data_IF_277858810339
#
_entry.id   IF_277858810339
#
_cell.length_a   1.000
_cell.length_b   1.000
_cell.length_c   1.000
_cell.angle_alpha   90.00
_cell.angle_beta   90.00
_cell.angle_gamma   90.00
#
_symmetry.space_group_name_H-M   'P 1'
#
loop_
_entity.id
_entity.type
_entity.pdbx_description
1 polymer ?
#
# COMPACT_ATOMS: atom_id res chain seq x y z
N UNK A 1 6.29 -10.75 13.04
CA UNK A 1 7.13 -11.07 12.10
C UNK A 1 7.42 -9.34 11.55
N UNK A 2 8.81 -9.76 11.12
CA UNK A 2 9.14 -8.33 9.87
C UNK A 2 8.69 -8.15 8.72
N UNK A 3 8.57 -7.10 9.22
CA UNK A 3 7.72 -6.20 7.46
C UNK A 3 7.26 -6.82 6.43
N UNK A 4 9.20 -6.90 5.97
CA UNK A 4 9.80 -7.18 4.79
C UNK A 4 9.04 -8.43 4.18
N UNK A 5 8.37 -9.68 5.37
CA UNK A 5 7.77 -10.82 5.09
C UNK A 5 6.83 -10.96 4.66
N UNK A 6 6.02 -10.01 4.69
CA UNK A 6 3.72 -9.46 5.41
C UNK A 6 3.76 -9.86 3.36
N UNK A 7 2.70 -10.39 3.02
CA UNK A 7 2.33 -9.78 1.70
C UNK A 7 1.45 -8.82 2.00
N UNK A 8 0.73 -8.06 0.15
CA UNK A 8 0.67 -6.97 0.48
C UNK A 8 -0.83 -7.28 1.23
N UNK A 9 -1.58 -8.24 1.43
CA UNK A 9 -3.01 -8.28 1.82
C UNK A 9 -2.93 -8.70 3.49
N UNK A 10 -1.80 -9.16 3.71
CA UNK A 10 -1.50 -9.38 5.16
C UNK A 10 -1.09 -8.02 5.49
N UNK A 11 -0.21 -7.45 5.22
CA UNK A 11 -0.03 -5.83 6.00
C UNK A 11 -1.06 -4.93 5.91
N UNK A 12 -1.99 -5.00 4.63
CA UNK A 12 -3.85 -4.26 4.51
C UNK A 12 -4.22 -4.58 5.70
N UNK A 13 -4.57 -5.88 5.92
CA UNK A 13 -5.13 -6.80 7.21
C UNK A 13 -4.90 -6.35 8.50
N UNK A 14 -3.60 -6.18 8.66
CA UNK A 14 -2.92 -5.61 10.13
C UNK A 14 -3.49 -4.23 10.47
N UNK A 15 -3.35 -3.46 8.79
CA UNK A 15 -3.35 -2.33 8.96
C UNK A 15 -4.67 -1.70 9.15
N UNK A 16 -5.82 -2.16 8.95
CA UNK A 16 -7.05 -2.35 9.32
C UNK A 16 -7.15 -2.84 10.51
N UNK A 17 -7.05 -3.21 11.20
CA UNK A 17 -7.18 -4.17 12.77
C UNK A 17 -6.56 -3.05 13.23
N UNK A 18 -5.71 -2.48 13.14
CA UNK A 18 -5.03 -1.10 14.08
C UNK A 18 -6.09 0.35 13.50
N UNK A 19 -6.59 0.49 12.80
CA UNK A 19 -7.67 1.58 12.56
C UNK A 19 -8.55 0.90 13.15
N UNK A 20 -9.50 0.08 13.46
CA UNK A 20 -10.10 -0.49 14.28
C UNK A 20 -10.21 -0.22 15.87
N UNK A 21 -9.27 -0.56 15.90
CA UNK A 21 -8.34 -1.05 17.82
C UNK A 21 -8.47 0.97 18.13
N UNK A 22 -7.47 1.44 17.22
CA UNK A 22 -7.56 3.00 17.87
C UNK A 22 -8.89 3.48 17.73
N UNK A 23 -9.59 3.55 16.74
CA UNK A 23 -11.48 3.88 17.08
C UNK A 23 -12.03 3.23 18.45
N UNK A 24 -12.09 2.19 18.58
CA UNK A 24 -12.35 1.52 20.18
C UNK A 24 -12.37 2.17 21.37
N UNK A 25 -11.43 3.22 21.03
CA UNK A 25 -11.13 4.05 22.55
C UNK A 25 -11.15 3.22 24.04
N UNK A 26 -10.09 2.32 23.68
CA UNK A 26 -10.34 0.96 24.99
C UNK A 26 -8.60 0.76 25.00
N UNK A 27 -8.09 1.45 24.11
CA UNK A 27 -6.33 1.71 24.12
C UNK A 27 -5.82 2.88 25.19
N UNK A 28 -4.65 1.78 26.11
CA UNK A 28 -4.01 3.33 27.05
C UNK A 28 -3.48 4.20 25.92
N UNK A 29 -2.91 5.35 26.20
CA UNK A 29 -2.16 5.79 25.66
C UNK A 29 -0.84 5.47 24.63
N UNK A 30 0.03 4.70 25.60
CA UNK A 30 1.43 3.94 25.36
C UNK A 30 0.85 2.39 24.10
N UNK A 31 -0.17 2.23 24.40
CA UNK A 31 -1.15 1.13 22.91
C UNK A 31 -0.93 1.74 22.31
N UNK A 32 -1.65 3.19 22.25
CA UNK A 32 -2.24 3.95 21.17
C UNK A 32 -0.91 4.42 20.02
N UNK A 33 -0.32 4.66 20.86
CA UNK A 33 1.40 5.72 20.47
C UNK A 33 2.21 4.08 19.54
N UNK A 34 1.88 3.04 20.45
CA UNK A 34 2.53 1.72 19.59
C UNK A 34 1.98 1.41 18.39
N UNK A 35 0.73 1.63 18.39
CA UNK A 35 -0.39 0.86 16.93
C UNK A 35 -0.06 1.93 16.25
N UNK A 36 -0.30 3.33 16.50
CA UNK A 36 -0.18 4.24 15.38
C UNK A 36 1.91 4.42 14.93
N UNK A 37 2.38 4.08 15.67
CA UNK A 37 3.97 3.41 14.81
C UNK A 37 3.87 2.28 13.72
N UNK A 38 3.16 1.30 14.22
CA UNK A 38 3.09 -0.10 13.45
C UNK A 38 2.22 0.48 12.33
N UNK A 39 0.86 1.15 12.00
CA UNK A 39 -0.18 1.25 11.26
C UNK A 39 0.76 2.58 10.29
N UNK A 40 1.77 3.14 11.03
CA UNK A 40 2.39 4.23 10.07
C UNK A 40 3.71 3.51 8.91
N UNK A 41 4.33 2.36 9.59
CA UNK A 41 5.28 1.60 8.92
C UNK A 41 4.38 0.67 7.93
N UNK A 42 3.34 0.05 8.62
CA UNK A 42 2.24 -0.52 7.32
C UNK A 42 1.97 0.14 6.36
N UNK A 43 1.29 1.36 6.61
CA UNK A 43 0.65 2.16 5.37
C UNK A 43 2.29 2.51 4.33
N UNK A 44 2.92 3.08 5.01
CA UNK A 44 4.67 3.15 4.05
C UNK A 44 4.92 2.20 3.20
N UNK A 45 4.77 0.52 3.31
CA UNK A 45 5.07 -0.78 3.12
C UNK A 45 4.00 -0.69 1.98
N UNK A 46 2.87 -0.89 1.90
CA UNK A 46 1.44 -0.97 1.45
C UNK A 46 1.91 0.13 -0.33
N UNK A 47 2.16 1.31 0.46
CA UNK A 47 2.50 2.62 -0.53
C UNK A 47 3.98 2.14 -1.73
N UNK A 48 4.65 1.66 -1.17
CA UNK A 48 5.97 1.23 -1.67
C UNK A 48 5.50 0.14 -2.62
N UNK A 49 4.71 -0.82 -2.15
CA UNK A 49 4.25 -1.84 -2.79
C UNK A 49 3.34 -1.63 -4.28
N UNK A 50 2.58 -0.47 -3.87
CA UNK A 50 1.59 -0.60 -4.92
C UNK A 50 2.58 0.99 -5.72
N UNK A 51 3.27 1.74 -5.43
CA UNK A 51 4.25 2.49 -6.47
C UNK A 51 5.23 1.33 -7.13
N UNK A 52 5.56 0.40 -6.76
CA UNK A 52 6.19 -0.39 -7.62
C UNK A 52 5.61 -1.27 -8.73
N UNK A 53 4.30 -1.62 -7.85
CA UNK A 53 3.06 -2.22 -9.17
C UNK A 53 3.06 -1.50 -10.17
N UNK A 54 2.76 0.14 -10.04
CA UNK A 54 2.19 1.15 -10.74
C UNK A 54 3.16 1.08 -11.80
N UNK A 55 4.98 1.49 -11.22
CA UNK A 55 5.98 1.87 -12.44
C UNK A 55 6.27 0.18 -13.05
N UNK A 56 6.11 -0.98 -12.80
CA UNK A 56 5.86 -2.19 -13.55
C UNK A 56 4.82 -2.14 -14.64
N UNK A 57 3.63 -1.37 -14.72
CA UNK A 57 2.44 -1.86 -15.75
C UNK A 57 2.86 -0.32 -16.80
N UNK A 58 3.18 -1.33 -17.61
CA UNK A 58 3.54 -0.45 -18.92
C UNK A 58 2.64 -0.34 -19.59
N UNK A 59 1.80 0.40 -19.96
CA UNK A 59 0.34 0.33 -21.62
C UNK A 59 1.67 0.53 -22.88
N UNK A 60 1.29 -0.40 -23.09
CA UNK A 60 1.98 -0.95 -25.01
C UNK A 60 0.34 -0.36 -25.75
N UNK A 61 0.35 0.65 -26.40
CA UNK A 61 -0.45 1.15 -27.26
C UNK A 61 -0.46 1.03 -28.33
N UNK A 62 -1.52 0.61 -29.11
CA UNK A 62 -0.55 0.16 -30.64
C UNK A 62 -1.86 1.42 -31.05
N UNK A 63 -0.78 2.25 -32.48
CA UNK A 63 -1.39 3.42 -33.21
C UNK A 63 -2.09 2.62 -34.35
N UNK A 64 -2.88 3.39 -35.08
CA UNK A 64 -3.31 3.14 -36.53
C UNK A 64 -2.49 3.08 -37.14
N UNK A 65 -0.97 2.95 -37.28
CA UNK A 65 -0.15 2.34 -38.15
C UNK A 65 0.49 0.98 -37.46
N UNK A 66 0.19 0.75 -36.65
CA UNK A 66 0.72 -0.37 -35.94
C UNK A 66 2.36 -0.35 -35.29
N UNK A 67 2.77 0.94 -34.53
CA UNK A 67 3.48 1.06 -33.77
C UNK A 67 3.02 0.78 -32.79
N UNK A 68 4.20 0.41 -31.82
CA UNK A 68 3.99 -0.03 -30.08
C UNK A 68 4.38 1.36 -29.62
N UNK A 69 3.49 2.39 -28.80
CA UNK A 69 4.33 2.73 -27.74
C UNK A 69 4.03 2.46 -26.37
N UNK A 70 4.80 2.88 -25.89
CA UNK A 70 5.12 2.66 -24.30
C UNK A 70 4.30 3.66 -23.73
N UNK A 71 3.45 3.96 -22.84
CA UNK A 71 3.25 4.74 -21.82
C UNK A 71 3.47 4.56 -20.69
N UNK A 72 3.72 5.65 -19.38
CA UNK A 72 3.41 4.93 -18.15
C UNK A 72 1.56 4.84 -17.49
N UNK A 73 1.44 4.06 -16.99
CA UNK A 73 0.31 3.42 -16.25
C UNK A 73 0.30 4.60 -15.26
N UNK A 74 -0.91 5.21 -15.53
CA UNK A 74 -0.83 6.43 -14.30
C UNK A 74 -2.64 6.11 -13.87
N UNK A 75 -2.19 5.87 -12.46
CA UNK A 75 -3.44 5.38 -11.60
C UNK A 75 -4.05 7.32 -11.40
N UNK A 76 -5.35 8.12 -12.12
CA UNK A 76 -5.58 8.83 -11.10
C UNK A 76 -6.00 8.99 -10.17
N UNK A 77 -5.65 9.27 -9.09
CA UNK A 77 -6.03 9.23 -7.43
C UNK A 77 -7.80 10.30 -7.31
#
# INVERSE_FOLDING_TARGET
>A
MKIENLSYEQALSELEQIVEDLEKNQLTLEESVKKFKRGVELYNYCSKILTQVEGEIKILLKDDNGNIDEEEFIVEV
#
